data_IF_763987796822
#
_entry.id   IF_763987796822
#
_cell.length_a   1.000
_cell.length_b   1.000
_cell.length_c   1.000
_cell.angle_alpha   90.00
_cell.angle_beta   90.00
_cell.angle_gamma   90.00
#
_symmetry.space_group_name_H-M   'P 1'
#
loop_
_entity.id
_entity.type
_entity.pdbx_description
1 polymer ?
#
# COMPACT_ATOMS: atom_id res chain seq x y z
N UNK A 1 28.97 -13.90 -0.25
CA UNK A 1 28.79 -14.21 0.83
C UNK A 1 30.06 -15.39 0.83
N UNK A 2 31.09 -15.88 1.99
CA UNK A 2 32.07 -16.68 1.58
C UNK A 2 31.74 -17.83 1.18
N UNK A 3 32.32 -18.32 -0.07
CA UNK A 3 31.79 -20.19 -0.74
C UNK A 3 31.12 -19.78 -1.74
N UNK A 4 30.21 -18.44 -1.78
CA UNK A 4 29.11 -18.12 -2.94
C UNK A 4 29.61 -17.22 -4.08
N UNK A 5 30.34 -17.24 -4.82
CA UNK A 5 30.84 -16.26 -5.98
C UNK A 5 30.03 -15.68 -6.87
N UNK A 6 28.97 -16.47 -7.36
CA UNK A 6 27.86 -16.45 -8.06
C UNK A 6 27.22 -15.96 -7.59
N UNK A 7 26.58 -15.41 -6.48
CA UNK A 7 25.58 -14.39 -5.70
C UNK A 7 26.59 -12.95 -5.49
N UNK A 8 28.01 -12.73 -6.02
CA UNK A 8 28.93 -11.58 -6.01
C UNK A 8 28.06 -10.67 -4.30
N UNK A 9 27.91 -9.55 -4.58
CA UNK A 9 27.41 -8.55 -3.56
C UNK A 9 26.24 -8.23 -3.39
N UNK A 10 25.12 -9.36 -3.48
CA UNK A 10 23.57 -9.11 -3.36
C UNK A 10 22.83 -9.51 -1.65
N UNK A 11 23.14 -8.56 -1.06
CA UNK A 11 22.90 -8.78 0.08
C UNK A 11 21.41 -8.10 0.71
N UNK A 12 21.07 -7.93 2.02
CA UNK A 12 19.69 -7.43 2.60
C UNK A 12 20.38 -6.32 3.37
N UNK A 13 21.32 -6.52 4.02
CA UNK A 13 22.47 -5.96 5.31
C UNK A 13 22.04 -4.44 4.43
N UNK A 14 23.02 -4.18 3.58
CA UNK A 14 23.31 -3.04 3.14
C UNK A 14 22.16 -2.41 2.26
N UNK A 15 20.86 -3.60 2.30
CA UNK A 15 19.84 -2.67 1.13
C UNK A 15 19.21 -2.02 2.09
N UNK A 16 19.36 -0.17 1.09
CA UNK A 16 17.97 0.74 1.86
C UNK A 16 16.95 0.84 0.63
N UNK A 17 15.71 0.67 1.15
CA UNK A 17 14.66 1.19 -0.12
C UNK A 17 14.55 2.54 -0.75
N UNK A 18 15.02 2.87 0.19
CA UNK A 18 14.89 4.94 -0.24
C UNK A 18 16.31 4.91 -1.18
N UNK A 19 17.04 4.41 -1.11
CA UNK A 19 18.64 5.12 -1.32
C UNK A 19 18.88 4.17 -2.24
N UNK A 20 18.26 2.77 -2.19
CA UNK A 20 19.11 1.98 -3.68
C UNK A 20 18.93 2.59 -4.91
N UNK A 21 19.40 2.38 -6.04
CA UNK A 21 19.91 2.46 -7.20
C UNK A 21 20.16 1.47 -8.01
N UNK A 22 19.49 1.47 -9.25
CA UNK A 22 20.14 0.23 -10.45
C UNK A 22 21.66 0.69 -10.81
N UNK A 23 21.99 -0.22 -11.50
CA UNK A 23 23.71 -0.01 -11.46
C UNK A 23 23.78 0.73 -13.32
N UNK A 24 22.48 0.42 -14.16
CA UNK A 24 22.39 1.22 -15.10
C UNK A 24 21.23 2.33 -15.42
N UNK A 25 21.69 3.59 -15.63
CA UNK A 25 20.62 4.59 -15.29
C UNK A 25 19.55 4.30 -15.55
N UNK A 26 18.03 4.27 -14.82
CA UNK A 26 16.84 4.49 -15.45
C UNK A 26 15.92 5.52 -14.88
N UNK A 27 15.37 6.20 -15.75
CA UNK A 27 14.44 7.47 -15.59
C UNK A 27 13.43 7.25 -14.83
N UNK A 28 12.45 6.22 -14.50
CA UNK A 28 11.57 5.80 -13.65
C UNK A 28 11.92 5.81 -12.54
N UNK A 29 13.28 5.06 -12.17
CA UNK A 29 14.01 5.33 -10.82
C UNK A 29 14.47 6.64 -10.30
N UNK A 30 14.86 6.97 -11.11
CA UNK A 30 15.69 8.43 -10.49
C UNK A 30 14.06 9.49 -10.38
N UNK A 31 12.93 9.30 -10.70
CA UNK A 31 11.93 10.24 -10.50
C UNK A 31 11.21 9.71 -9.60
N UNK A 32 11.16 8.01 -8.86
CA UNK A 32 10.49 7.31 -8.01
C UNK A 32 9.66 8.20 -7.30
N UNK A 33 8.29 8.14 -7.05
CA UNK A 33 7.44 9.34 -5.77
C UNK A 33 6.70 8.07 -5.05
N UNK A 34 6.78 8.58 -4.19
CA UNK A 34 5.88 8.11 -2.87
C UNK A 34 5.07 6.85 -3.08
N UNK A 35 4.28 7.19 -4.25
CA UNK A 35 2.81 6.39 -4.53
C UNK A 35 3.48 5.07 -5.93
N UNK A 36 4.22 5.41 -6.21
CA UNK A 36 4.92 4.35 -7.36
C UNK A 36 5.66 3.80 -5.75
N UNK A 37 6.61 3.90 -5.41
CA UNK A 37 7.15 3.35 -3.87
C UNK A 37 6.31 2.35 -3.72
N UNK A 38 4.96 3.12 -3.23
CA UNK A 38 3.82 1.85 -2.49
C UNK A 38 3.34 0.85 -3.59
N UNK A 39 2.88 1.28 -4.53
CA UNK A 39 2.52 0.33 -6.10
C UNK A 39 3.48 -0.63 -5.64
N UNK A 40 5.12 -0.75 -6.21
CA UNK A 40 6.24 -1.55 -6.30
C UNK A 40 5.90 -2.26 -5.07
N UNK A 41 5.75 -2.29 -3.41
CA UNK A 41 5.95 -2.82 -2.27
C UNK A 41 4.49 -3.54 -2.41
N UNK A 42 3.67 -2.98 -2.73
CA UNK A 42 2.34 -3.62 -3.37
C UNK A 42 2.72 -5.08 -4.30
N UNK A 43 3.17 -5.10 -5.01
CA UNK A 43 3.11 -6.15 -5.83
C UNK A 43 4.60 -6.82 -5.46
N UNK A 44 5.78 -6.26 -4.65
CA UNK A 44 6.96 -7.22 -4.56
C UNK A 44 6.80 -8.02 -3.39
N UNK A 45 5.69 -7.52 -2.18
CA UNK A 45 5.26 -7.97 -0.96
C UNK A 45 4.15 -8.65 -1.28
N UNK A 46 3.57 -9.59 -2.49
CA UNK A 46 2.68 -9.93 -2.61
C UNK A 46 2.89 -11.52 -2.91
N UNK A 47 4.58 -11.65 -3.07
CA UNK A 47 4.97 -12.71 -3.20
C UNK A 47 5.74 -13.27 -1.75
N UNK A 48 5.12 -14.79 -1.75
CA UNK A 48 5.62 -15.45 -0.33
C UNK A 48 6.97 -16.05 -0.17
N UNK A 49 7.38 -16.70 0.70
CA UNK A 49 8.80 -17.21 0.67
C UNK A 49 8.64 -18.56 0.56
N UNK A 50 7.57 -19.22 0.57
CA UNK A 50 7.40 -20.47 -0.69
C UNK A 50 7.76 -20.13 -2.34
N UNK A 51 7.22 -18.73 -3.00
CA UNK A 51 7.31 -18.45 -4.51
C UNK A 51 8.68 -18.17 -4.37
N UNK A 52 9.01 -17.49 -3.19
CA UNK A 52 10.43 -16.76 -3.56
C UNK A 52 11.40 -18.09 -3.50
N UNK A 53 11.09 -19.22 -3.10
CA UNK A 53 12.04 -20.34 -2.87
C UNK A 53 11.67 -20.92 -3.95
N UNK A 54 10.31 -21.39 -4.76
CA UNK A 54 10.43 -21.85 -5.74
C UNK A 54 10.98 -21.31 -7.16
N UNK A 55 11.01 -19.80 -7.55
CA UNK A 55 11.76 -19.02 -8.23
C UNK A 55 13.22 -19.06 -8.15
N UNK A 56 13.79 -19.49 -6.99
CA UNK A 56 15.57 -19.56 -6.68
C UNK A 56 15.52 -21.07 -7.36
N UNK A 57 14.74 -22.01 -6.94
CA UNK A 57 15.53 -23.61 -7.48
C UNK A 57 15.20 -23.46 -8.87
N UNK A 58 14.72 -22.39 -10.02
CA UNK A 58 14.85 -22.35 -11.44
C UNK A 58 15.62 -21.49 -11.65
N UNK A 59 16.89 -21.16 -11.06
CA UNK A 59 18.19 -20.17 -11.06
C UNK A 59 19.36 -21.25 -11.53
N UNK A 60 19.40 -22.42 -11.31
CA UNK A 60 20.37 -23.28 -12.01
C UNK A 60 21.36 -23.13 -11.38
N UNK A 61 21.60 -22.34 -10.16
CA UNK A 61 22.67 -22.30 -9.23
C UNK A 61 23.64 -24.04 -9.75
N UNK A 62 24.67 -23.55 -8.94
CA UNK A 62 26.03 -24.19 -8.77
C UNK A 62 26.40 -24.62 -7.93
N UNK A 63 26.28 -23.40 -6.87
CA UNK A 63 26.19 -24.03 -5.39
C UNK A 63 24.76 -24.10 -4.85
N UNK A 64 24.49 -25.28 -4.65
CA UNK A 64 23.04 -25.03 -3.63
C UNK A 64 22.56 -24.49 -2.59
N UNK A 65 23.82 -23.93 -1.82
CA UNK A 65 23.52 -23.04 -0.80
C UNK A 65 23.46 -21.38 -1.12
N UNK A 66 23.54 -21.24 -2.57
CA UNK A 66 23.11 -19.86 -3.17
C UNK A 66 21.52 -19.61 -2.87
N UNK A 67 20.60 -21.01 -3.37
CA UNK A 67 19.14 -20.87 -3.24
C UNK A 67 18.76 -20.31 -2.04
N UNK A 68 19.06 -20.96 -0.62
CA UNK A 68 18.92 -20.75 0.42
C UNK A 68 19.48 -18.72 0.99
N UNK A 69 20.65 -18.72 0.56
CA UNK A 69 21.19 -17.73 0.45
C UNK A 69 20.27 -16.42 0.12
N UNK A 70 19.78 -16.54 -1.34
CA UNK A 70 19.01 -15.96 -2.19
C UNK A 70 17.51 -15.58 -1.67
N UNK A 71 16.95 -17.14 -1.48
CA UNK A 71 15.47 -16.76 -0.70
C UNK A 71 15.52 -15.99 0.62
N UNK A 72 16.37 -15.76 1.34
CA UNK A 72 16.79 -15.33 2.89
C UNK A 72 16.70 -13.25 2.29
N UNK A 73 18.02 -13.64 1.55
CA UNK A 73 18.23 -11.79 0.69
C UNK A 73 16.54 -10.95 0.74
N UNK A 74 16.23 -12.25 -0.35
CA UNK A 74 15.10 -11.47 -1.19
C UNK A 74 13.50 -11.59 -0.66
N UNK A 75 13.61 -12.50 0.83
CA UNK A 75 12.35 -12.47 1.64
C UNK A 75 12.90 -11.19 2.34
N UNK A 76 14.15 -11.08 2.73
CA UNK A 76 14.63 -9.39 3.15
C UNK A 76 13.94 -8.06 2.85
N UNK A 77 14.93 -8.33 1.71
CA UNK A 77 14.69 -6.96 1.03
C UNK A 77 12.94 -6.45 1.07
N UNK A 78 12.47 -7.45 0.08
CA UNK A 78 10.86 -7.63 0.41
C UNK A 78 10.19 -7.20 1.69
N UNK A 79 10.70 -7.51 2.61
CA UNK A 79 10.15 -7.33 3.83
C UNK A 79 10.27 -5.59 4.18
N UNK A 80 12.27 -5.20 3.71
CA UNK A 80 12.21 -4.06 3.67
C UNK A 80 11.56 -2.94 2.91
N UNK A 81 11.37 -3.23 1.61
CA UNK A 81 10.31 -2.50 0.75
C UNK A 81 8.88 -1.97 1.13
N UNK A 82 8.75 -3.20 1.76
CA UNK A 82 7.20 -2.86 2.09
C UNK A 82 6.68 -2.51 3.45
N UNK A 83 7.79 -2.27 4.77
CA UNK A 83 7.94 -1.90 5.83
C UNK A 83 8.31 0.04 5.73
N UNK A 84 9.11 0.05 4.31
CA UNK A 84 9.31 1.59 4.32
C UNK A 84 8.15 1.94 3.45
N UNK A 85 7.51 1.48 2.12
CA UNK A 85 7.06 2.40 1.61
C UNK A 85 5.26 2.15 2.23
N UNK A 86 5.13 1.59 3.09
CA UNK A 86 3.58 1.38 3.71
C UNK A 86 3.90 2.31 5.26
N UNK A 87 5.14 2.58 5.68
CA UNK A 87 5.02 4.14 6.35
C UNK A 87 5.07 4.94 5.54
N UNK A 88 5.08 5.37 3.96
CA UNK A 88 5.32 6.62 3.72
C UNK A 88 4.00 7.15 3.16
N UNK A 89 3.56 6.25 2.55
CA UNK A 89 1.62 5.92 2.70
C UNK A 89 0.77 5.06 3.01
N UNK A 90 -0.27 5.54 3.41
CA UNK A 90 -1.57 5.00 3.84
C UNK A 90 -1.87 3.48 2.89
N UNK A 91 -1.18 2.25 3.54
CA UNK A 91 -1.47 1.01 2.69
C UNK A 91 -2.56 0.67 2.74
N UNK A 92 -3.35 1.42 2.56
CA UNK A 92 -5.00 0.86 2.55
C UNK A 92 -5.81 1.05 0.90
N UNK A 93 -6.16 -0.09 0.52
CA UNK A 93 -6.32 -0.45 -0.94
C UNK A 93 -7.52 -1.68 -1.09
N UNK A 94 -8.03 -1.89 -2.00
CA UNK A 94 -9.47 -3.31 -2.49
C UNK A 94 -10.52 -2.24 -1.93
N UNK A 95 -10.60 -0.97 -1.95
CA UNK A 95 -11.48 -0.13 -1.32
C UNK A 95 -12.88 -0.78 -2.24
N UNK A 96 -14.08 -1.11 -1.42
CA UNK A 96 -15.22 -1.65 -2.13
C UNK A 96 -16.54 -1.03 -1.14
N UNK A 97 -17.84 -0.81 -1.89
CA UNK A 97 -19.02 -0.26 -1.15
C UNK A 97 -18.98 -2.39 -0.48
N UNK A 98 -19.90 -2.01 0.26
CA UNK A 98 -20.97 -3.11 0.98
C UNK A 98 -21.95 -2.79 1.55
N UNK A 99 -22.76 -3.98 2.10
CA UNK A 99 -24.35 -3.68 2.52
C UNK A 99 -23.84 -2.81 3.61
N UNK A 100 -22.92 -2.83 4.99
CA UNK A 100 -22.29 -2.04 5.71
C UNK A 100 -21.44 -0.54 5.62
N UNK A 101 -21.56 -0.34 3.96
CA UNK A 101 -20.98 0.51 3.80
C UNK A 101 -19.60 0.81 3.14
N UNK A 102 -18.72 1.26 3.40
CA UNK A 102 -17.46 1.31 2.45
C UNK A 102 -16.35 0.83 3.14
N UNK A 103 -15.79 -0.54 2.93
CA UNK A 103 -14.98 -1.22 3.23
C UNK A 103 -13.28 -1.40 2.37
N UNK A 104 -12.61 -1.66 3.19
CA UNK A 104 -11.24 -1.47 2.90
C UNK A 104 -10.09 -2.62 3.19
N UNK A 105 -9.05 -2.99 2.59
CA UNK A 105 -7.79 -3.71 3.11
C UNK A 105 -6.61 -3.09 4.11
N UNK A 106 -6.29 -2.90 4.83
CA UNK A 106 -5.22 -2.64 5.57
C UNK A 106 -3.96 -3.61 4.81
N UNK A 107 -3.26 -3.23 3.92
CA UNK A 107 -2.41 -4.41 3.36
C UNK A 107 -1.13 -4.91 4.51
N UNK A 108 -0.88 -3.35 5.58
CA UNK A 108 0.24 -4.23 6.36
C UNK A 108 -0.30 -4.71 7.63
N UNK A 109 -1.69 -4.76 7.80
CA UNK A 109 -2.27 -6.05 8.77
C UNK A 109 -2.06 -6.98 7.66
N UNK A 110 -2.64 -7.18 7.03
CA UNK A 110 -3.45 -8.79 5.54
C UNK A 110 -1.76 -9.32 5.75
N UNK A 111 -0.50 -8.40 5.57
CA UNK A 111 0.57 -9.18 5.40
C UNK A 111 1.42 -9.13 6.61
N UNK A 112 0.80 -8.94 7.87
CA UNK A 112 1.54 -9.18 9.24
C UNK A 112 2.39 -8.15 9.65
N UNK A 113 3.13 -7.05 9.11
CA UNK A 113 3.73 -6.24 9.27
C UNK A 113 3.49 -5.33 10.41
N UNK A 114 2.23 -5.58 10.69
CA UNK A 114 1.42 -4.27 11.68
C UNK A 114 0.24 -5.68 12.46
N UNK A 115 -0.01 -5.65 13.83
CA UNK A 115 -0.59 -6.42 14.36
C UNK A 115 -2.31 -5.29 14.27
N UNK A 116 -3.18 -6.11 14.05
CA UNK A 116 -4.19 -5.59 13.65
C UNK A 116 -4.69 -4.17 14.88
N UNK A 117 -4.49 -5.05 16.24
CA UNK A 117 -5.00 -3.85 17.17
C UNK A 117 -4.11 -2.52 17.65
N UNK A 118 -3.25 -2.68 16.34
CA UNK A 118 -2.31 -1.60 16.38
C UNK A 118 -3.16 -0.28 15.62
N UNK A 119 -3.51 -0.49 14.41
CA UNK A 119 -4.49 0.35 13.47
C UNK A 119 -5.70 1.01 14.06
N UNK A 120 -5.28 2.40 13.89
CA UNK A 120 -6.61 3.19 14.03
C UNK A 120 -6.68 4.57 12.65
N UNK A 121 -8.20 4.20 12.47
CA UNK A 121 -8.72 5.26 10.79
C UNK A 121 -9.50 6.30 11.37
N UNK A 122 -9.03 6.96 10.72
CA UNK A 122 -9.84 8.10 10.69
C UNK A 122 -10.32 8.47 8.80
N UNK A 123 -11.58 8.78 8.68
CA UNK A 123 -12.20 9.26 7.47
C UNK A 123 -13.11 10.66 7.83
N UNK A 124 -13.10 11.42 6.46
CA UNK A 124 -14.23 12.51 5.92
C UNK A 124 -14.51 12.34 4.73
N UNK A 125 -15.30 12.97 4.79
CA UNK A 125 -16.50 13.24 3.39
C UNK A 125 -16.51 14.30 2.34
N UNK A 126 -16.33 14.37 1.85
CA UNK A 126 -17.37 15.46 0.98
C UNK A 126 -17.48 15.08 -0.77
N UNK A 127 -18.86 15.59 -1.22
CA UNK A 127 -19.42 15.86 -2.50
C UNK A 127 -18.39 16.14 -3.51
N UNK A 128 -18.08 15.81 -4.77
CA UNK A 128 -17.39 16.53 -5.76
C UNK A 128 -17.56 15.73 -7.28
N UNK A 129 -17.97 17.02 -8.27
CA UNK A 129 -17.51 16.85 -9.15
C UNK A 129 -16.70 15.52 -10.27
N UNK A 130 -16.74 15.82 -11.63
CA UNK A 130 -16.24 14.60 -12.09
C UNK A 130 -14.58 15.34 -11.97
N UNK A 131 -14.12 16.38 -11.72
CA UNK A 131 -12.69 17.07 -11.72
C UNK A 131 -12.49 16.55 -10.10
N UNK A 132 -13.40 16.08 -9.52
CA UNK A 132 -12.90 16.33 -7.93
C UNK A 132 -13.27 17.50 -7.14
N UNK A 133 -13.40 17.98 -7.62
CA UNK A 133 -13.81 19.56 -6.73
C UNK A 133 -15.12 19.53 -6.30
N UNK A 134 -14.83 20.44 -4.90
CA UNK A 134 -16.10 20.36 -4.03
C UNK A 134 -15.73 20.71 -3.10
N UNK A 135 -16.50 21.03 -1.66
CA UNK A 135 -16.09 22.33 -0.64
C UNK A 135 -16.69 21.37 0.59
N UNK A 136 -16.51 22.07 1.73
CA UNK A 136 -17.94 21.92 3.14
C UNK A 136 -16.89 20.18 3.33
N UNK A 137 -15.81 19.96 3.81
CA UNK A 137 -15.81 18.67 4.40
C UNK A 137 -16.04 17.85 5.52
N UNK A 138 -16.33 17.09 5.70
CA UNK A 138 -17.44 16.95 7.10
C UNK A 138 -16.00 16.44 8.21
N UNK A 139 -16.41 16.95 9.52
CA UNK A 139 -15.61 16.75 10.28
C UNK A 139 -14.76 15.23 10.57
N UNK A 140 -13.55 14.72 11.28
CA UNK A 140 -12.81 13.37 10.88
C UNK A 140 -14.10 12.89 11.94
N UNK A 141 -14.05 11.72 11.69
CA UNK A 141 -14.30 10.25 12.04
C UNK A 141 -13.70 9.14 12.40
N UNK A 142 -13.19 8.90 14.04
CA UNK A 142 -12.31 8.27 13.73
C UNK A 142 -13.57 6.60 13.67
N UNK A 143 -12.52 5.55 13.25
CA UNK A 143 -12.85 4.00 13.63
C UNK A 143 -11.66 3.06 13.52
N UNK A 144 -12.11 1.95 14.23
CA UNK A 144 -11.38 1.09 14.68
C UNK A 144 -11.29 0.20 13.67
N UNK A 145 -12.28 0.12 13.06
CA UNK A 145 -12.88 -1.10 11.92
C UNK A 145 -12.71 -0.28 10.66
N UNK A 146 -12.54 -1.87 9.62
CA UNK A 146 -11.89 -1.62 8.22
C UNK A 146 -12.90 -1.62 7.28
N UNK A 147 -14.44 -1.26 7.98
CA UNK A 147 -15.70 -1.09 7.29
C UNK A 147 -16.91 -0.07 7.91
N UNK A 148 -17.08 0.65 7.33
CA UNK A 148 -17.99 2.12 8.04
C UNK A 148 -18.48 2.26 6.82
N UNK A 149 -20.11 3.04 7.61
CA UNK A 149 -21.06 3.42 7.01
C UNK A 149 -20.33 4.98 6.71
N UNK A 150 -20.31 5.31 5.49
CA UNK A 150 -20.43 6.50 5.15
C UNK A 150 -21.91 6.85 5.38
N UNK A 151 -21.60 7.58 6.15
CA UNK A 151 -22.80 8.58 6.82
C UNK A 151 -23.82 8.55 6.01
N UNK A 152 -25.02 8.43 6.57
CA UNK A 152 -26.43 8.42 5.91
C UNK A 152 -26.86 9.92 5.22
N UNK A 153 -25.54 10.70 4.77
CA UNK A 153 -25.53 11.47 4.05
C UNK A 153 -25.55 11.54 2.60
N UNK A 154 -26.44 10.68 2.32
CA UNK A 154 -27.57 10.64 0.80
C UNK A 154 -27.90 11.04 0.30
N UNK A 155 -27.76 12.65 0.61
CA UNK A 155 -28.32 13.64 0.31
C UNK A 155 -26.39 14.57 0.01
N UNK A 156 -25.21 14.60 0.37
CA UNK A 156 -24.30 15.20 -0.46
C UNK A 156 -24.14 15.50 -1.62
N UNK A 157 -24.47 14.38 -2.61
CA UNK A 157 -24.57 14.61 -3.60
C UNK A 157 -25.45 15.08 -4.40
N UNK A 158 -25.23 15.80 -5.23
CA UNK A 158 -26.30 16.77 -6.21
C UNK A 158 -25.94 16.20 -7.73
N UNK A 159 -26.47 16.61 -8.43
CA UNK A 159 -26.74 16.51 -10.37
C UNK A 159 -25.30 17.25 -10.55
N UNK A 160 -24.84 18.22 -10.22
CA UNK A 160 -23.57 18.86 -10.05
C UNK A 160 -22.41 18.10 -10.04
N UNK A 161 -22.29 17.36 -8.35
CA UNK A 161 -21.19 16.74 -7.53
C UNK A 161 -21.69 15.40 -7.28
N UNK A 162 -21.73 14.37 -8.19
CA UNK A 162 -22.27 13.19 -7.87
C UNK A 162 -21.89 12.31 -7.42
N UNK A 163 -20.43 12.38 -6.88
CA UNK A 163 -19.02 11.44 -6.39
C UNK A 163 -19.19 12.15 -5.38
N UNK A 164 -18.48 11.20 -4.23
CA UNK A 164 -18.01 11.58 -2.88
C UNK A 164 -16.84 10.89 -2.69
N UNK A 165 -16.18 12.15 -2.31
CA UNK A 165 -14.39 11.90 -2.13
C UNK A 165 -14.77 11.65 0.00
N UNK A 166 -13.68 10.27 -0.27
CA UNK A 166 -13.71 10.05 1.06
C UNK A 166 -11.94 10.22 1.50
N UNK A 167 -11.64 10.74 2.22
CA UNK A 167 -10.15 11.24 2.68
C UNK A 167 -9.76 10.70 3.78
N UNK A 168 -9.03 9.37 3.98
CA UNK A 168 -8.27 8.38 5.09
C UNK A 168 -7.12 8.53 5.51
N UNK A 169 -6.79 8.40 6.84
CA UNK A 169 -5.34 8.86 7.60
C UNK A 169 -5.49 7.38 8.21
N UNK A 170 -4.67 7.12 8.70
CA UNK A 170 -4.11 5.85 9.77
C UNK A 170 -3.28 6.19 10.66
N UNK A 171 -3.49 5.56 11.82
CA UNK A 171 -2.46 5.80 12.62
C UNK A 171 -2.02 4.73 13.66
N UNK A 172 -0.93 4.31 14.04
CA UNK A 172 -0.50 3.10 14.38
C UNK A 172 0.80 3.56 15.59
N UNK A 173 0.23 4.92 16.28
CA UNK A 173 1.35 4.81 17.27
C UNK A 173 1.96 6.10 17.54
N UNK A 174 2.45 6.54 15.87
CA UNK A 174 3.33 7.50 15.73
C UNK A 174 2.24 9.50 15.18
N UNK A 175 0.98 9.24 15.46
CA UNK A 175 0.08 9.80 15.05
C UNK A 175 -0.38 9.73 13.33
N UNK A 176 -1.24 10.33 13.21
CA UNK A 176 -2.19 10.44 11.41
C UNK A 176 -0.97 10.40 10.34
N UNK A 177 -0.92 9.25 9.50
CA UNK A 177 -0.43 9.35 8.36
C UNK A 177 -0.64 10.49 7.28
N UNK A 178 0.42 10.38 6.07
CA UNK A 178 -0.05 11.34 4.88
C UNK A 178 -1.85 10.48 4.69
N UNK A 179 -2.49 11.35 3.97
CA UNK A 179 -4.01 11.35 2.99
C UNK A 179 -4.10 10.51 2.18
N UNK A 180 -4.91 9.14 2.05
CA UNK A 180 -5.22 8.74 0.49
C UNK A 180 -6.57 8.95 0.66
N UNK A 181 -7.16 9.49 -0.61
CA UNK A 181 -8.39 9.72 -1.24
C UNK A 181 -9.06 8.36 -1.97
N UNK A 182 -10.24 8.33 -1.85
CA UNK A 182 -11.20 7.23 -2.38
C UNK A 182 -12.43 8.08 -3.10
N UNK A 183 -12.67 8.02 -4.43
CA UNK A 183 -13.95 8.23 -4.80
C UNK A 183 -14.76 7.36 -5.42
N UNK A 184 -15.91 7.27 -4.63
CA UNK A 184 -17.42 6.60 -4.93
C UNK A 184 -18.65 7.43 -5.79
N UNK A 185 -18.81 6.38 -6.41
CA UNK A 185 -20.41 6.89 -7.39
C UNK A 185 -21.46 6.10 -6.10
N UNK A 186 -21.74 7.24 -5.34
CA UNK A 186 -23.36 6.35 -4.56
C UNK A 186 -24.54 5.91 -5.47
N UNK A 187 -24.62 6.30 -6.32
CA UNK A 187 -26.12 5.66 -7.53
C UNK A 187 -25.74 4.57 -7.92
N UNK A 188 -24.13 3.98 -8.44
CA UNK A 188 -23.58 2.63 -8.74
C UNK A 188 -23.32 1.85 -7.54
N UNK A 189 -22.81 2.66 -6.55
CA UNK A 189 -22.08 1.74 -5.90
C UNK A 189 -20.51 1.29 -5.71
N UNK A 190 -20.17 2.11 -7.12
CA UNK A 190 -18.80 1.66 -7.41
C UNK A 190 -17.73 2.84 -6.93
N UNK A 191 -16.84 2.42 -6.75
CA UNK A 191 -15.28 2.76 -6.55
C UNK A 191 -14.43 3.17 -7.99
N UNK A 192 -14.66 4.36 -8.28
CA UNK A 192 -14.08 5.25 -9.31
C UNK A 192 -13.19 6.12 -9.51
N UNK A 193 -12.10 6.01 -8.64
CA UNK A 193 -11.01 6.52 -8.45
C UNK A 193 -10.48 6.44 -6.82
N UNK A 194 -8.75 6.16 -6.65
CA UNK A 194 -8.40 6.03 -5.99
C UNK A 194 -6.75 7.26 -5.55
N UNK A 195 -6.59 7.67 -4.95
CA UNK A 195 -5.43 8.83 -5.10
C UNK A 195 -4.49 8.54 -3.33
N UNK A 196 -3.23 8.91 -4.07
CA UNK A 196 -2.31 8.55 -2.81
C UNK A 196 -1.22 9.96 -3.19
#
# INVERSE_FOLDING_TARGET
PAGLDEVGLFDVEHFRPAAWKPDLPHSALANLARADGYWAAKIVGSFSDRQLRLLMEQGHYRNPRAVDYLVEVLAGRRDRIVRHWFAEVPPLDWFRTTADGLAFDDLAVVRGCVRENKSRYRYRVRPVDEWRRGDGWSPWRATPQRVFEVAPDAGLVDAERPFLAVEFQVDRGMGWSHSAFVFQAPASGRIVGVQR
#
